data_IF_940432701158
#
_entry.id   IF_940432701158
#
_cell.length_a   1.000
_cell.length_b   1.000
_cell.length_c   1.000
_cell.angle_alpha   90.00
_cell.angle_beta   90.00
_cell.angle_gamma   90.00
#
_symmetry.space_group_name_H-M   'P 1'
#
loop_
_entity.id
_entity.type
_entity.pdbx_description
1 polymer ?
#
# COMPACT_ATOMS: atom_id res chain seq x y z
N UNK A 1 11.05 -20.06 2.30
CA UNK A 1 9.85 -20.01 0.65
C UNK A 1 8.95 -20.18 1.24
N UNK A 2 8.10 -19.16 0.83
CA UNK A 2 8.22 -18.19 0.10
C UNK A 2 6.43 -17.09 0.09
N UNK A 3 6.74 -16.81 1.72
CA UNK A 3 5.34 -15.25 1.49
C UNK A 3 5.74 -14.43 0.54
N UNK A 4 7.31 -13.88 0.41
CA UNK A 4 7.56 -13.16 -0.53
C UNK A 4 7.23 -13.13 -1.83
N UNK A 5 7.07 -14.35 -2.48
CA UNK A 5 7.12 -15.15 -3.83
C UNK A 5 5.48 -15.05 -3.86
N UNK A 6 4.45 -15.22 -3.05
CA UNK A 6 3.07 -15.37 -3.31
C UNK A 6 2.60 -13.38 -3.27
N UNK A 7 3.17 -12.95 -2.30
CA UNK A 7 2.88 -11.40 -2.64
C UNK A 7 3.40 -10.66 -3.97
N UNK A 8 4.66 -11.47 -3.98
CA UNK A 8 4.63 -10.83 -5.49
C UNK A 8 4.17 -11.19 -6.74
N UNK A 9 3.46 -12.89 -6.37
CA UNK A 9 3.20 -13.16 -7.74
C UNK A 9 1.61 -12.78 -7.43
N UNK A 10 0.90 -12.07 -6.30
CA UNK A 10 -0.51 -11.19 -6.62
C UNK A 10 -0.26 -9.75 -7.53
N UNK A 11 0.96 -9.28 -7.12
CA UNK A 11 1.07 -7.85 -7.68
C UNK A 11 1.16 -7.41 -9.01
N UNK A 12 1.88 -9.24 -9.73
CA UNK A 12 2.01 -9.35 -11.36
C UNK A 12 0.62 -9.58 -11.80
N UNK A 13 -0.37 -10.08 -11.11
CA UNK A 13 -1.55 -10.34 -11.83
C UNK A 13 -2.82 -9.45 -12.05
N UNK A 14 -2.32 -8.58 -11.49
CA UNK A 14 -3.19 -7.12 -11.65
C UNK A 14 -3.30 -6.50 -12.77
N UNK A 15 -4.18 -6.54 -13.83
CA UNK A 15 -3.71 -6.03 -15.15
C UNK A 15 -3.26 -4.22 -15.52
N UNK A 16 -3.72 -4.11 -14.54
CA UNK A 16 -3.47 -2.46 -14.52
C UNK A 16 -2.46 -1.97 -13.61
N UNK A 17 -1.75 -1.19 -14.58
CA UNK A 17 -0.07 -1.10 -13.96
C UNK A 17 -0.16 0.22 -13.14
N UNK A 18 -1.27 1.53 -12.72
CA UNK A 18 -1.46 1.88 -12.21
C UNK A 18 -2.07 0.98 -10.60
N UNK A 19 -2.96 0.37 -10.32
CA UNK A 19 -3.37 -0.24 -9.45
C UNK A 19 -1.86 -1.01 -8.79
N UNK A 20 -0.82 -1.60 -9.41
CA UNK A 20 0.53 -2.31 -9.03
C UNK A 20 1.14 -1.08 -8.16
N UNK A 21 1.27 0.01 -8.49
CA UNK A 21 1.93 1.58 -8.06
C UNK A 21 1.37 1.87 -6.90
N UNK A 22 -0.08 1.60 -6.52
CA UNK A 22 -0.90 1.55 -5.34
C UNK A 22 0.10 0.22 -4.39
N UNK A 23 0.00 -0.93 -4.91
CA UNK A 23 0.34 -1.96 -4.51
C UNK A 23 1.49 -2.41 -3.36
N UNK A 24 2.54 -1.39 -4.36
CA UNK A 24 4.02 -1.52 -4.38
C UNK A 24 4.18 -0.28 -3.20
N UNK A 25 3.23 0.74 -3.19
CA UNK A 25 3.32 2.09 -2.18
C UNK A 25 2.81 1.11 -1.08
N UNK A 26 1.81 0.56 -0.95
CA UNK A 26 1.33 -0.07 0.70
C UNK A 26 2.60 -1.07 1.07
N UNK A 27 3.05 -1.66 0.19
CA UNK A 27 4.48 -2.44 0.61
C UNK A 27 5.81 -1.33 0.97
N UNK A 28 6.04 -0.52 0.65
CA UNK A 28 6.96 -0.07 1.06
C UNK A 28 6.61 1.05 2.42
N UNK A 29 5.17 1.31 2.42
CA UNK A 29 4.32 2.08 3.62
C UNK A 29 4.79 0.92 4.46
N UNK A 30 4.68 -0.17 4.44
CA UNK A 30 5.11 -1.26 5.84
C UNK A 30 6.46 -1.26 6.16
N UNK A 31 7.49 -1.25 5.39
CA UNK A 31 8.99 -0.97 5.41
C UNK A 31 9.10 -0.05 6.12
N UNK A 32 8.78 1.01 5.68
CA UNK A 32 8.48 2.48 6.63
C UNK A 32 8.30 1.95 8.14
N UNK A 33 7.12 1.58 8.29
CA UNK A 33 6.63 1.50 9.60
C UNK A 33 6.74 0.95 10.39
N UNK A 34 7.85 -0.70 9.86
CA UNK A 34 8.77 -1.21 11.00
C UNK A 34 10.38 -0.41 10.94
N UNK A 35 10.31 0.19 10.62
CA UNK A 35 11.74 0.90 10.46
C UNK A 35 11.36 2.10 11.66
N UNK A 36 10.06 2.20 12.04
CA UNK A 36 9.22 3.15 12.99
C UNK A 36 8.78 2.70 14.12
N UNK A 37 9.13 1.02 14.16
CA UNK A 37 8.45 0.18 15.10
C UNK A 37 7.09 0.14 15.32
N UNK A 38 6.66 0.70 14.41
CA UNK A 38 5.14 0.89 14.65
C UNK A 38 4.45 -0.56 14.96
N UNK A 39 3.00 -0.37 15.76
CA UNK A 39 1.81 -1.23 15.35
C UNK A 39 1.61 -1.60 14.72
N UNK A 40 0.92 -3.07 14.38
CA UNK A 40 0.24 -3.61 13.54
C UNK A 40 -1.26 -2.62 12.99
N UNK A 41 -1.78 -1.84 14.05
CA UNK A 41 -2.68 -1.02 13.78
C UNK A 41 -2.09 0.27 13.45
N UNK A 42 -1.17 0.74 13.63
CA UNK A 42 -0.41 2.18 13.32
C UNK A 42 -0.05 2.01 11.39
N UNK A 43 0.64 0.68 11.72
CA UNK A 43 0.90 0.53 9.94
C UNK A 43 0.01 0.97 8.65
N UNK A 44 -1.36 -0.16 9.36
CA UNK A 44 -2.69 -0.30 8.93
C UNK A 44 -3.15 1.13 8.71
N UNK A 45 -3.40 2.16 10.18
CA UNK A 45 -3.91 3.80 9.74
C UNK A 45 -2.93 4.52 9.13
N UNK A 46 -1.38 4.39 8.83
CA UNK A 46 -0.64 4.74 8.15
C UNK A 46 -0.56 4.16 6.51
N UNK A 47 -0.84 3.46 6.22
CA UNK A 47 -0.98 2.75 4.88
C UNK A 47 -2.49 3.52 4.63
N UNK A 48 -3.52 3.44 5.17
CA UNK A 48 -5.21 4.35 4.80
C UNK A 48 -4.83 5.56 4.73
N UNK A 49 -4.03 6.20 5.66
CA UNK A 49 -3.87 7.64 5.53
C UNK A 49 -2.82 8.33 4.34
N UNK A 50 -2.43 7.45 4.30
CA UNK A 50 -1.24 7.56 2.69
C UNK A 50 -2.43 7.76 1.51
N UNK A 51 -3.03 6.71 1.80
CA UNK A 51 -3.85 6.24 0.51
C UNK A 51 -4.90 7.50 0.71
N UNK A 52 -5.33 7.58 1.55
CA UNK A 52 -6.25 8.89 1.15
C UNK A 52 -5.99 10.62 1.08
N UNK A 53 -4.28 10.71 1.59
CA UNK A 53 -3.71 11.56 1.00
C UNK A 53 -3.22 11.83 0.04
N UNK A 54 -3.17 10.78 -0.92
CA UNK A 54 -3.25 10.49 -2.31
C UNK A 54 -4.30 11.23 -3.27
N UNK A 55 -5.41 10.56 -2.41
CA UNK A 55 -6.94 10.56 -3.15
C UNK A 55 -7.07 12.78 -2.92
N UNK A 56 -6.25 12.92 -1.80
CA UNK A 56 -7.34 14.34 -1.77
C UNK A 56 -5.88 15.09 -2.06
N UNK A 57 -5.00 14.75 -2.62
CA UNK A 57 -4.04 15.56 -3.61
C UNK A 57 -4.32 15.98 -5.03
N UNK A 58 -4.85 14.21 -5.06
CA UNK A 58 -5.61 14.35 -6.72
C UNK A 58 -6.76 15.38 -6.97
N UNK A 59 -7.37 15.10 -6.28
CA UNK A 59 -8.65 16.00 -5.84
C UNK A 59 -8.10 17.48 -6.60
N UNK A 60 -7.31 17.80 -6.53
CA UNK A 60 -6.99 19.63 -6.74
C UNK A 60 -6.15 19.39 -8.37
N UNK A 61 -6.75 18.33 -8.90
CA UNK A 61 -6.37 18.16 -10.43
C UNK A 61 -5.04 17.74 -11.28
N UNK A 62 -4.33 16.83 -10.30
CA UNK A 62 -3.01 16.11 -10.24
C UNK A 62 -3.44 14.68 -10.38
N UNK A 63 -4.62 14.10 -10.57
CA UNK A 63 -5.01 12.77 -11.19
C UNK A 63 -6.30 12.44 -11.03
N UNK A 64 -6.90 11.10 -11.46
CA UNK A 64 -8.29 10.79 -10.85
C UNK A 64 -8.11 10.36 -9.54
N UNK A 65 -9.46 10.89 -8.84
CA UNK A 65 -10.27 10.12 -7.30
C UNK A 65 -10.46 8.84 -6.97
N UNK A 66 -9.65 7.69 -6.71
CA UNK A 66 -10.23 6.65 -7.07
C UNK A 66 -10.31 6.01 -5.76
N UNK A 67 -11.42 5.38 -5.01
CA UNK A 67 -11.46 5.12 -4.10
C UNK A 67 -10.51 3.42 -3.65
N UNK A 68 -10.65 2.69 -5.13
CA UNK A 68 -9.56 1.17 -5.43
C UNK A 68 -8.15 1.97 -4.95
N UNK A 69 -7.70 3.10 -5.24
CA UNK A 69 -6.14 3.21 -4.85
C UNK A 69 -5.79 3.01 -3.53
N UNK A 70 -6.90 4.07 -2.89
CA UNK A 70 -6.89 4.27 -0.99
C UNK A 70 -6.82 2.28 -0.94
N UNK A 71 -7.92 1.30 -1.28
CA UNK A 71 -8.42 -0.24 -0.76
C UNK A 71 -6.63 -0.46 -1.38
N UNK A 72 -6.21 -0.11 -2.47
CA UNK A 72 -5.28 -1.07 -2.41
C UNK A 72 -3.66 -0.87 -1.91
N UNK A 73 -3.70 0.92 -2.09
CA UNK A 73 -2.10 1.20 -1.20
C UNK A 73 -2.55 0.42 0.82
N UNK A 74 -3.92 0.65 1.13
CA UNK A 74 -4.18 0.17 2.47
C UNK A 74 -3.87 -1.27 2.36
N UNK A 75 -4.03 -1.98 1.83
CA UNK A 75 -4.62 -3.25 2.02
C UNK A 75 -3.39 -4.15 1.87
N UNK A 76 -2.64 -3.71 1.23
CA UNK A 76 -1.32 -4.23 1.16
C UNK A 76 0.24 -3.73 2.18
N UNK A 77 -0.45 -2.42 2.62
CA UNK A 77 0.53 -1.84 4.17
C UNK A 77 -0.59 -2.69 5.09
N UNK A 78 -1.36 -3.05 5.34
CA UNK A 78 -2.07 -3.63 6.41
C UNK A 78 -1.40 -4.94 6.93
N UNK A 79 -0.82 -6.04 5.15
CA UNK A 79 -1.02 -6.95 5.48
C UNK A 79 0.75 -7.14 5.69
N UNK A 80 1.40 -6.49 4.97
CA UNK A 80 2.64 -6.55 5.18
C UNK A 80 3.16 -6.27 6.34
N UNK A 81 4.10 -7.26 7.17
CA UNK A 81 5.12 -7.24 7.83
C UNK A 81 6.35 -7.70 7.50
N UNK A 82 7.36 -7.22 7.45
CA UNK A 82 8.94 -7.73 7.48
C UNK A 82 9.03 -7.97 8.68
N UNK A 83 10.33 -8.90 9.22
CA UNK A 83 10.60 -9.23 10.46
C UNK A 83 11.43 -10.00 10.53
N UNK A 84 13.35 -10.21 10.95
CA UNK A 84 14.08 -10.98 11.31
C UNK A 84 14.11 -10.71 13.04
#
# INVERSE_FOLDING_TARGET
>A
MEPLLLLSAGVFTVPDYDKQLHYLSGAALSVLAEQQQMTPLQTCLFSLGAGLAKEAWDSTGRGDVEMADVAATSFVGCHVRIRF
#
